data_IF_726976170166
#
_entry.id   IF_726976170166
#
_cell.length_a   1.000
_cell.length_b   1.000
_cell.length_c   1.000
_cell.angle_alpha   90.00
_cell.angle_beta   90.00
_cell.angle_gamma   90.00
#
_symmetry.space_group_name_H-M   'P 1'
#
loop_
_entity.id
_entity.type
_entity.pdbx_description
1 polymer ?
#
# COMPACT_ATOMS: atom_id res chain seq x y z
N UNK A 1 33.93 -2.55 32.90
CA UNK A 1 34.66 -1.64 31.89
C UNK A 1 35.67 -2.29 31.03
N UNK A 2 35.24 -2.27 29.72
CA UNK A 2 36.45 -2.79 28.62
C UNK A 2 35.98 -2.12 27.40
N UNK A 3 36.62 -0.89 27.32
CA UNK A 3 36.47 0.22 26.39
C UNK A 3 37.86 -0.21 24.42
N UNK A 4 36.63 -0.94 23.85
CA UNK A 4 37.17 -1.31 22.83
C UNK A 4 37.16 0.12 21.65
N UNK A 5 38.38 1.21 21.95
CA UNK A 5 38.45 1.90 21.08
C UNK A 5 38.65 1.79 19.76
N UNK A 6 37.99 1.71 18.57
CA UNK A 6 38.77 1.39 17.26
C UNK A 6 39.16 3.27 16.85
N UNK A 7 40.46 3.47 16.32
CA UNK A 7 40.60 4.18 15.68
C UNK A 7 40.19 4.08 14.17
N UNK A 8 39.75 4.52 13.79
CA UNK A 8 39.42 4.35 12.38
C UNK A 8 40.30 5.67 12.04
N UNK A 9 41.49 5.76 12.05
CA UNK A 9 42.31 6.32 10.87
C UNK A 9 42.83 5.98 9.28
N UNK A 10 41.41 5.69 8.37
CA UNK A 10 41.70 5.84 7.11
C UNK A 10 42.47 7.07 6.25
N UNK A 11 43.25 6.85 6.11
CA UNK A 11 44.29 8.08 5.84
C UNK A 11 43.78 8.70 4.76
N UNK A 12 42.96 9.94 5.04
CA UNK A 12 42.23 10.63 3.76
C UNK A 12 43.58 11.43 2.83
N UNK A 13 44.67 10.82 2.67
CA UNK A 13 46.14 10.42 1.58
C UNK A 13 45.50 9.78 0.88
N UNK A 14 44.67 8.40 0.61
CA UNK A 14 44.16 7.63 -0.29
C UNK A 14 43.15 8.60 -1.47
N UNK A 15 42.41 8.90 -0.73
CA UNK A 15 41.17 9.66 -1.32
C UNK A 15 41.33 10.67 -2.44
N UNK A 16 42.60 11.77 -1.90
CA UNK A 16 42.96 12.78 -2.82
C UNK A 16 43.86 12.08 -3.44
N UNK A 17 44.46 10.98 -3.54
CA UNK A 17 45.61 10.34 -4.83
C UNK A 17 43.73 10.00 -6.12
N UNK A 18 43.34 9.80 -5.92
CA UNK A 18 41.79 9.22 -6.54
C UNK A 18 41.10 10.33 -6.98
N UNK A 19 41.04 11.38 -6.47
CA UNK A 19 40.12 12.61 -7.00
C UNK A 19 41.79 13.36 -8.00
N UNK A 20 42.48 13.30 -8.17
CA UNK A 20 43.55 13.79 -8.62
C UNK A 20 44.43 13.13 -10.12
N UNK A 21 44.31 12.27 -10.22
CA UNK A 21 44.62 11.10 -11.13
C UNK A 21 44.64 12.14 -13.23
N UNK A 22 45.77 12.97 -13.01
CA UNK A 22 45.75 13.38 -13.88
C UNK A 22 46.22 12.60 -15.04
N UNK A 23 45.87 12.38 -16.13
CA UNK A 23 45.94 11.55 -17.23
C UNK A 23 47.49 12.53 -18.00
N UNK A 24 48.69 12.25 -17.73
CA UNK A 24 49.67 12.71 -17.96
C UNK A 24 50.09 12.54 -19.06
N UNK A 25 50.02 13.33 -20.30
CA UNK A 25 49.98 12.72 -21.90
C UNK A 25 51.61 13.06 -21.96
N UNK A 26 51.95 12.51 -21.85
CA UNK A 26 53.73 12.58 -21.96
C UNK A 26 54.09 11.28 -23.05
N UNK A 27 54.32 11.77 -24.46
CA UNK A 27 54.89 10.68 -25.37
C UNK A 27 55.75 10.83 -25.07
N UNK A 28 56.83 9.47 -24.68
CA UNK A 28 57.89 8.56 -24.64
C UNK A 28 57.97 8.33 -26.11
N UNK A 29 59.47 8.13 -26.81
CA UNK A 29 59.26 7.92 -28.30
C UNK A 29 59.94 6.37 -28.00
N UNK A 30 59.08 5.54 -28.29
CA UNK A 30 59.36 3.82 -28.56
C UNK A 30 58.13 2.49 -28.39
N UNK A 31 57.83 2.61 -29.74
CA UNK A 31 56.54 1.30 -30.14
C UNK A 31 56.81 0.07 -28.87
N UNK A 32 55.87 -0.25 -28.32
CA UNK A 32 55.44 -1.74 -28.48
C UNK A 32 54.85 -1.63 -26.56
N UNK A 33 53.40 -1.31 -26.66
CA UNK A 33 53.27 -1.24 -25.33
C UNK A 33 51.57 -0.69 -24.64
N UNK A 34 51.03 -0.25 -26.28
CA UNK A 34 49.46 0.35 -25.58
C UNK A 34 48.28 -0.55 -25.07
N UNK A 35 48.23 -2.01 -25.47
CA UNK A 35 47.27 -2.64 -24.45
C UNK A 35 47.26 -2.62 -22.88
N UNK A 36 48.74 -2.76 -22.53
CA UNK A 36 49.15 -2.66 -21.15
C UNK A 36 48.28 -1.72 -20.35
N UNK A 37 49.16 -0.42 -20.73
CA UNK A 37 48.53 1.15 -20.07
C UNK A 37 46.97 1.25 -20.58
N UNK A 38 45.92 0.86 -21.25
CA UNK A 38 44.95 0.72 -21.33
C UNK A 38 44.00 -0.46 -20.00
N UNK A 39 44.68 -1.79 -20.27
CA UNK A 39 44.35 -2.29 -18.99
C UNK A 39 44.81 -1.84 -17.28
N UNK A 40 45.73 -1.40 -16.89
CA UNK A 40 46.30 -0.45 -16.34
C UNK A 40 45.28 0.53 -15.38
N UNK A 41 45.03 0.78 -16.82
CA UNK A 41 44.10 2.43 -16.16
C UNK A 41 42.55 2.35 -16.06
N UNK A 42 42.07 0.97 -16.76
CA UNK A 42 40.41 0.38 -16.23
C UNK A 42 40.87 -0.58 -15.09
N UNK A 43 41.77 -1.11 -14.12
CA UNK A 43 41.88 -1.95 -13.26
C UNK A 43 42.17 -0.51 -12.22
N UNK A 44 42.81 0.39 -12.73
CA UNK A 44 42.88 1.10 -12.08
C UNK A 44 41.46 2.14 -11.32
N UNK A 45 40.79 2.30 -12.32
CA UNK A 45 39.22 3.30 -12.18
C UNK A 45 38.46 2.26 -11.78
N UNK A 46 38.28 1.18 -12.40
CA UNK A 46 37.37 -0.32 -11.30
C UNK A 46 37.92 -0.15 -9.93
N UNK A 47 39.10 -0.38 -9.43
CA UNK A 47 39.42 0.03 -7.90
C UNK A 47 38.97 1.37 -7.42
N UNK A 48 39.43 2.45 -7.75
CA UNK A 48 38.80 3.63 -7.35
C UNK A 48 37.17 3.59 -7.22
N UNK A 49 36.21 3.07 -8.24
CA UNK A 49 35.52 3.27 -7.97
C UNK A 49 34.45 1.91 -7.22
N UNK A 50 35.46 1.01 -6.96
CA UNK A 50 34.87 0.05 -5.49
C UNK A 50 35.30 0.43 -4.13
N UNK A 51 36.27 1.24 -4.18
CA UNK A 51 36.66 2.49 -3.22
C UNK A 51 35.37 3.18 -2.67
N UNK A 52 35.20 4.23 -3.73
CA UNK A 52 34.06 4.79 -3.75
C UNK A 52 33.21 4.54 -2.87
N UNK A 53 32.50 3.31 -3.64
CA UNK A 53 31.32 2.19 -3.87
C UNK A 53 31.06 1.97 -1.76
N UNK A 54 32.80 1.35 -1.38
CA UNK A 54 32.84 0.96 -0.17
C UNK A 54 32.49 2.15 0.92
N UNK A 55 33.42 3.09 0.61
CA UNK A 55 33.15 4.45 1.46
C UNK A 55 31.95 4.92 1.70
N UNK A 56 31.01 4.87 1.03
CA UNK A 56 29.07 5.34 0.19
C UNK A 56 28.40 4.60 1.45
N UNK A 57 28.85 3.36 1.03
CA UNK A 57 27.90 2.13 1.98
C UNK A 57 28.49 2.20 3.29
N UNK A 58 29.47 2.25 3.79
CA UNK A 58 29.93 2.49 5.23
C UNK A 58 29.20 3.40 5.69
N UNK A 59 29.53 4.43 5.22
CA UNK A 59 28.67 5.66 5.28
C UNK A 59 27.16 5.94 5.44
N UNK A 60 26.49 5.02 4.50
CA UNK A 60 25.35 4.73 5.02
C UNK A 60 24.85 3.94 6.03
N UNK A 61 25.52 2.58 6.01
CA UNK A 61 25.68 1.18 6.97
C UNK A 61 25.43 2.76 8.55
N UNK A 62 26.39 3.08 9.21
CA UNK A 62 26.50 3.85 9.94
C UNK A 62 25.71 4.95 10.16
N UNK A 63 24.69 5.52 9.03
CA UNK A 63 23.80 6.47 9.40
C UNK A 63 22.45 5.06 9.53
N UNK A 64 22.37 4.39 9.36
CA UNK A 64 21.40 3.34 9.53
C UNK A 64 21.40 2.97 10.95
N UNK A 65 22.77 2.39 11.25
CA UNK A 65 23.08 1.83 13.01
C UNK A 65 22.75 3.40 13.57
N UNK A 66 22.98 4.20 13.49
CA UNK A 66 22.30 5.76 14.49
C UNK A 66 21.11 5.66 14.77
N UNK A 67 20.40 4.94 13.49
CA UNK A 67 18.55 5.41 13.07
C UNK A 67 17.85 4.60 13.41
N UNK A 68 18.70 3.29 13.94
CA UNK A 68 18.18 1.81 15.05
C UNK A 68 18.67 2.34 16.42
N UNK A 69 19.48 2.56 16.78
CA UNK A 69 19.67 2.79 18.49
C UNK A 69 18.39 3.61 18.53
N UNK A 70 18.64 4.90 17.86
CA UNK A 70 17.51 5.92 18.55
C UNK A 70 15.79 5.56 18.26
N UNK A 71 16.00 3.91 17.15
CA UNK A 71 14.42 3.50 17.81
C UNK A 71 14.31 2.43 18.98
N UNK A 72 15.38 1.79 19.33
CA UNK A 72 15.63 1.44 20.24
C UNK A 72 15.59 2.13 21.73
N UNK A 73 15.90 3.27 21.60
CA UNK A 73 16.02 4.23 22.28
C UNK A 73 14.67 4.87 22.46
N UNK A 74 13.86 4.62 21.95
CA UNK A 74 12.27 5.02 21.77
C UNK A 74 11.56 3.85 22.63
N UNK A 75 11.66 2.75 21.88
CA UNK A 75 11.36 1.48 23.09
C UNK A 75 11.71 1.20 24.46
N UNK A 76 12.44 1.43 24.81
CA UNK A 76 12.88 1.81 25.99
C UNK A 76 11.96 2.65 27.15
N UNK A 77 11.83 3.37 26.73
CA UNK A 77 10.91 4.53 27.31
C UNK A 77 9.05 4.21 27.72
N UNK A 78 8.74 3.17 27.08
CA UNK A 78 8.05 2.45 27.06
C UNK A 78 7.59 0.71 27.86
N UNK A 79 8.78 0.28 28.33
CA UNK A 79 8.76 -0.45 29.18
C UNK A 79 8.88 -0.38 30.89
N UNK A 80 7.69 0.24 31.27
CA UNK A 80 7.17 0.43 32.71
C UNK A 80 7.38 -0.76 33.39
N UNK A 81 8.04 -0.95 34.20
CA UNK A 81 7.54 -2.41 35.43
C UNK A 81 6.68 -2.53 36.04
N UNK A 82 5.79 -3.05 35.75
CA UNK A 82 4.42 -3.53 36.31
C UNK A 82 3.75 -4.46 36.00
N UNK A 83 3.53 -5.28 36.55
CA UNK A 83 2.30 -6.52 36.41
C UNK A 83 3.24 -7.96 35.71
N UNK A 84 4.03 -8.27 37.19
CA UNK A 84 3.92 -10.13 37.12
C UNK A 84 3.49 -10.04 38.49
N UNK A 85 1.90 -10.58 38.07
CA UNK A 85 1.02 -11.04 39.17
C UNK A 85 0.94 -12.58 38.82
N UNK A 86 1.50 -13.47 39.61
CA UNK A 86 1.45 -14.95 39.03
C UNK A 86 -0.02 -15.62 38.90
N UNK A 87 -0.05 -15.75 37.31
CA UNK A 87 -1.05 -16.71 37.25
C UNK A 87 -0.38 -18.46 37.49
N UNK A 88 -0.64 -19.14 38.28
CA UNK A 88 -0.17 -20.54 38.43
C UNK A 88 -0.72 -21.30 37.44
N UNK A 89 -0.01 -21.80 36.26
CA UNK A 89 -0.64 -22.89 35.30
C UNK A 89 -0.52 -24.07 35.66
N UNK A 90 -1.50 -24.64 36.10
CA UNK A 90 -1.57 -26.31 36.66
C UNK A 90 -1.87 -26.62 35.12
N UNK A 91 -0.47 -27.21 35.16
CA UNK A 91 -0.14 -28.33 33.41
C UNK A 91 -1.49 -29.74 33.67
N UNK A 92 -1.92 -29.85 32.61
CA UNK A 92 -2.82 -31.10 32.45
C UNK A 92 -2.03 -31.97 31.01
N UNK A 93 -1.76 -33.37 31.67
CA UNK A 93 -0.67 -33.73 30.85
C UNK A 93 -1.25 -33.73 29.04
N UNK A 94 -0.20 -33.55 28.56
CA UNK A 94 -0.09 -33.81 26.82
C UNK A 94 -0.16 -35.11 26.67
N UNK A 95 -1.72 -35.72 26.25
CA UNK A 95 -1.18 -37.19 25.16
C UNK A 95 -0.94 -36.65 24.10
N UNK A 96 0.26 -37.34 23.35
CA UNK A 96 0.64 -37.24 22.55
C UNK A 96 -0.37 -37.91 21.39
N UNK A 97 -1.15 -38.11 20.31
CA UNK A 97 -1.85 -38.39 19.37
C UNK A 97 -1.08 -38.55 18.22
N UNK A 98 -0.29 -39.17 17.58
CA UNK A 98 0.21 -39.29 16.01
C UNK A 98 -1.03 -39.53 15.04
N UNK A 99 -0.02 -37.99 14.02
CA UNK A 99 -0.98 -37.50 12.99
C UNK A 99 -1.31 -38.34 11.56
N UNK A 100 -1.85 -37.52 11.22
CA UNK A 100 -2.01 -37.81 9.70
C UNK A 100 -2.97 -36.56 9.19
N UNK A 101 -1.54 -36.11 8.10
CA UNK A 101 -2.10 -35.06 7.33
C UNK A 101 -3.12 -35.36 6.17
N UNK A 102 -3.94 -34.48 5.93
CA UNK A 102 -4.42 -33.97 4.80
C UNK A 102 -4.92 -32.30 4.27
N UNK A 103 -4.67 -32.20 3.38
CA UNK A 103 -5.47 -30.95 2.25
C UNK A 103 -6.33 -30.21 2.56
N UNK A 104 -5.94 -28.68 2.36
CA UNK A 104 -7.05 -28.11 2.58
C UNK A 104 -7.46 -27.57 0.97
N UNK A 105 -8.68 -27.74 0.69
CA UNK A 105 -9.22 -27.32 -0.71
C UNK A 105 -9.76 -26.20 -0.20
N UNK A 106 -10.80 -25.72 -0.97
CA UNK A 106 -11.51 -24.45 -0.82
C UNK A 106 -12.91 -24.48 -0.71
N UNK A 107 -13.24 -23.59 -0.08
CA UNK A 107 -14.79 -23.53 0.37
C UNK A 107 -15.84 -22.85 -0.56
N UNK A 108 -16.59 -23.12 -0.94
CA UNK A 108 -17.94 -23.42 -2.00
C UNK A 108 -18.71 -22.70 -0.74
N UNK A 109 -19.79 -21.80 -1.94
CA UNK A 109 -21.19 -20.96 -1.72
C UNK A 109 -21.93 -22.11 -0.68
N UNK A 110 -22.77 -21.64 0.16
CA UNK A 110 -23.94 -21.97 0.46
C UNK A 110 -25.26 -21.07 -0.15
N UNK A 111 -26.30 -21.70 -0.43
CA UNK A 111 -27.52 -21.27 -0.93
C UNK A 111 -27.98 -22.40 0.05
N UNK A 112 -29.36 -21.93 0.82
CA UNK A 112 -30.80 -22.50 0.70
C UNK A 112 -31.93 -21.96 0.89
N UNK A 113 -32.97 -22.17 0.18
CA UNK A 113 -34.10 -21.33 0.69
C UNK A 113 -35.18 -21.93 1.45
N UNK A 114 -36.00 -21.24 1.92
CA UNK A 114 -37.07 -21.58 2.80
C UNK A 114 -37.59 -22.65 2.82
N UNK A 115 -38.48 -23.35 3.39
CA UNK A 115 -40.31 -23.58 3.62
C UNK A 115 -39.86 -24.07 5.01
N UNK A 116 -40.86 -23.69 6.16
CA UNK A 116 -42.28 -23.46 6.71
C UNK A 116 -42.53 -24.47 7.59
N UNK A 117 -42.84 -24.59 8.72
CA UNK A 117 -43.45 -25.34 9.49
C UNK A 117 -44.65 -24.45 10.54
N UNK A 118 -45.70 -24.93 11.01
CA UNK A 118 -46.88 -23.85 11.74
C UNK A 118 -46.41 -24.14 12.66
N UNK A 119 -46.98 -23.41 13.33
CA UNK A 119 -47.05 -23.15 15.23
C UNK A 119 -47.50 -22.36 15.99
N UNK A 120 -48.37 -21.82 16.46
CA UNK A 120 -48.71 -20.65 17.26
C UNK A 120 -48.64 -20.94 18.48
N UNK A 121 -48.66 -20.08 20.08
CA UNK A 121 -49.00 -19.42 20.70
C UNK A 121 -48.36 -18.45 21.51
N UNK A 122 -48.56 -17.65 22.37
CA UNK A 122 -47.97 -16.65 22.92
C UNK A 122 -47.55 -16.97 24.63
N UNK A 123 -46.87 -16.13 24.81
CA UNK A 123 -46.53 -15.67 26.36
C UNK A 123 -45.11 -14.78 27.10
N UNK A 124 -45.35 -13.94 27.05
CA UNK A 124 -44.97 -13.12 28.63
C UNK A 124 -43.26 -13.41 28.88
N UNK A 125 -42.42 -12.19 28.15
CA UNK A 125 -41.86 -11.62 29.42
C UNK A 125 -40.55 -11.89 29.86
N UNK A 126 -39.54 -11.83 29.39
CA UNK A 126 -38.08 -11.26 29.65
C UNK A 126 -36.97 -10.16 28.96
N UNK A 127 -37.14 -9.21 29.61
CA UNK A 127 -36.51 -8.15 28.92
C UNK A 127 -34.71 -8.74 29.07
N UNK A 128 -33.92 -9.24 28.33
CA UNK A 128 -32.45 -8.72 28.69
C UNK A 128 -31.85 -7.67 27.97
N UNK A 129 -31.09 -7.67 29.29
CA UNK A 129 -30.22 -6.58 29.15
C UNK A 129 -29.47 -6.04 27.79
N UNK A 130 -29.38 -4.88 27.14
CA UNK A 130 -28.42 -4.63 26.10
C UNK A 130 -27.25 -4.70 26.87
N UNK A 131 -26.38 -5.74 26.77
CA UNK A 131 -24.99 -5.56 27.30
C UNK A 131 -24.23 -5.23 25.71
N UNK A 132 -23.92 -4.30 25.34
CA UNK A 132 -23.20 -3.48 24.68
C UNK A 132 -21.90 -4.31 24.66
N UNK A 133 -21.89 -5.38 23.72
CA UNK A 133 -20.29 -5.39 22.73
C UNK A 133 -21.08 -4.21 21.59
N UNK A 134 -20.08 -3.04 21.51
CA UNK A 134 -19.59 -2.92 20.48
C UNK A 134 -19.35 -3.43 19.59
N UNK A 135 -19.81 -4.34 18.80
CA UNK A 135 -19.24 -5.18 17.84
C UNK A 135 -18.46 -4.63 16.68
N UNK A 136 -17.09 -4.89 17.16
CA UNK A 136 -16.17 -4.58 16.22
C UNK A 136 -16.76 -5.50 15.04
N UNK A 137 -17.20 -4.35 14.26
CA UNK A 137 -17.42 -4.64 12.61
C UNK A 137 -15.98 -5.07 11.89
N UNK A 138 -15.49 -6.25 11.57
CA UNK A 138 -14.17 -6.93 11.16
C UNK A 138 -14.40 -5.63 9.89
N UNK A 139 -13.66 -4.95 9.38
CA UNK A 139 -13.61 -3.80 8.20
C UNK A 139 -13.49 -5.04 7.22
N UNK A 140 -13.93 -5.56 6.33
CA UNK A 140 -13.54 -6.39 5.12
C UNK A 140 -13.40 -5.66 3.84
N UNK A 141 -12.80 -6.68 2.83
CA UNK A 141 -13.33 -5.83 1.68
C UNK A 141 -14.03 -7.59 0.37
N UNK A 142 -14.65 -7.11 -0.18
CA UNK A 142 -15.03 -8.26 -1.02
C UNK A 142 -14.42 -7.99 -2.50
N UNK A 143 -14.38 -8.68 -3.15
CA UNK A 143 -13.57 -8.66 -4.64
C UNK A 143 -14.97 -8.81 -5.51
N UNK A 144 -14.74 -7.19 -6.41
CA UNK A 144 -15.48 -6.92 -7.55
C UNK A 144 -14.95 -7.55 -9.09
N UNK A 145 -13.96 -8.08 -8.61
CA UNK A 145 -13.66 -8.76 -10.15
C UNK A 145 -12.31 -8.22 -10.69
N UNK A 146 -12.28 -8.63 -12.33
CA UNK A 146 -11.01 -8.40 -12.86
C UNK A 146 -11.56 -7.24 -13.82
N UNK A 147 -11.06 -5.61 -13.91
CA UNK A 147 -11.04 -4.82 -14.74
C UNK A 147 -10.27 -4.44 -15.36
N UNK A 148 -10.76 -3.56 -17.01
CA UNK A 148 -9.21 -3.53 -17.80
C UNK A 148 -8.62 -1.95 -17.30
N UNK A 149 -7.37 -1.84 -17.38
CA UNK A 149 -6.63 -1.05 -17.19
C UNK A 149 -6.12 -0.03 -18.25
N UNK A 150 -5.21 0.92 -18.46
CA UNK A 150 -4.73 2.02 -19.38
C UNK A 150 -3.84 3.02 -18.56
N UNK A 151 -2.99 3.55 -19.72
CA UNK A 151 -1.91 4.64 -19.17
C UNK A 151 -2.69 5.77 -18.67
N UNK A 152 -4.30 5.67 -18.95
CA UNK A 152 -4.97 6.56 -17.97
C UNK A 152 -5.49 6.32 -16.98
N UNK A 153 -4.98 5.55 -15.84
CA UNK A 153 -5.59 4.94 -14.58
C UNK A 153 -7.30 4.89 -14.59
N UNK A 154 -7.62 3.85 -14.62
CA UNK A 154 -9.21 3.76 -14.07
C UNK A 154 -9.01 4.44 -12.81
N UNK A 155 -8.77 3.59 -11.72
CA UNK A 155 -8.05 4.02 -10.26
C UNK A 155 -6.78 4.79 -10.60
N UNK A 156 -6.82 6.07 -9.78
CA UNK A 156 -5.72 6.75 -9.25
C UNK A 156 -4.90 5.93 -8.56
N UNK A 157 -3.29 6.21 -8.81
CA UNK A 157 -2.50 5.08 -8.05
C UNK A 157 -2.21 5.81 -6.62
N UNK A 158 -1.74 4.99 -5.67
CA UNK A 158 -1.50 5.26 -4.34
C UNK A 158 0.07 4.60 -3.74
N UNK A 159 0.87 4.49 -5.47
CA UNK A 159 2.01 4.12 -5.20
C UNK A 159 3.00 5.11 -4.36
N UNK A 160 3.87 5.47 -3.04
CA UNK A 160 4.51 6.59 -2.71
C UNK A 160 4.20 7.21 -1.99
N UNK A 161 2.19 7.46 -2.12
CA UNK A 161 1.72 7.74 -1.08
C UNK A 161 2.03 7.60 0.24
N UNK A 162 2.20 6.56 0.80
CA UNK A 162 2.26 5.69 2.35
C UNK A 162 3.78 4.92 2.11
N UNK A 163 4.18 4.95 3.88
CA UNK A 163 5.43 4.22 3.96
C UNK A 163 5.12 2.53 3.39
N UNK A 164 3.77 2.22 3.50
CA UNK A 164 3.46 0.60 3.80
C UNK A 164 3.70 0.33 2.21
N UNK A 165 3.70 1.30 1.15
CA UNK A 165 4.00 1.03 -0.14
C UNK A 165 5.01 1.51 -0.79
N UNK A 166 5.77 1.30 0.12
CA UNK A 166 7.48 1.88 -0.06
C UNK A 166 8.22 0.64 -1.37
N UNK A 167 9.39 0.99 -2.18
CA UNK A 167 9.86 -0.28 -2.73
C UNK A 167 8.93 -0.14 -4.26
N UNK A 168 9.74 -1.59 -4.04
CA UNK A 168 9.67 -1.98 -5.59
C UNK A 168 7.90 -3.00 -5.53
N UNK A 169 6.89 -2.40 -6.03
CA UNK A 169 5.68 -2.96 -5.88
C UNK A 169 5.32 -4.12 -6.59
N UNK A 170 6.25 -5.25 -7.44
CA UNK A 170 5.85 -6.36 -7.75
C UNK A 170 6.30 -7.13 -7.11
N UNK A 171 7.62 -7.05 -6.10
CA UNK A 171 8.27 -7.77 -4.99
C UNK A 171 7.59 -7.77 -3.89
N UNK A 172 6.38 -6.77 -3.89
CA UNK A 172 5.86 -6.51 -2.30
C UNK A 172 5.05 -7.58 -1.49
N UNK A 173 5.38 -8.18 -0.75
CA UNK A 173 4.92 -9.30 0.07
C UNK A 173 3.43 -8.51 1.02
N UNK A 174 2.45 -9.16 0.72
CA UNK A 174 1.06 -8.65 1.08
C UNK A 174 0.29 -7.59 0.52
N UNK A 175 0.84 -7.55 -0.78
CA UNK A 175 0.44 -6.56 -1.37
C UNK A 175 -1.12 -5.72 -1.79
N UNK A 176 -1.93 -6.93 -1.96
CA UNK A 176 -3.34 -7.12 -1.10
C UNK A 176 -3.65 -6.40 0.16
N UNK A 177 -2.91 -6.45 1.03
CA UNK A 177 -3.04 -6.24 2.66
C UNK A 177 -2.85 -5.04 2.86
N UNK A 178 -1.63 -5.06 1.92
CA UNK A 178 -0.95 -3.54 2.44
C UNK A 178 -1.91 -2.25 1.73
N UNK A 179 -2.34 -2.43 0.10
CA UNK A 179 -3.06 -1.71 -0.60
C UNK A 179 -4.68 -1.56 0.10
N UNK A 180 -5.08 -2.57 1.13
CA UNK A 180 -6.00 -2.06 1.18
C UNK A 180 -6.12 -1.25 2.88
N UNK A 181 -4.74 -1.54 3.56
CA UNK A 181 -4.72 -0.94 4.69
C UNK A 181 -4.92 0.23 4.15
N UNK A 182 -3.79 0.63 3.00
CA UNK A 182 -3.85 2.49 3.02
C UNK A 182 -4.90 2.90 2.48
N UNK A 183 -5.80 2.41 1.67
CA UNK A 183 -7.32 3.18 0.85
C UNK A 183 -7.98 3.17 2.46
N UNK A 184 -7.81 2.28 3.33
CA UNK A 184 -8.72 2.57 4.41
C UNK A 184 -8.31 3.34 5.26
N UNK A 185 -7.06 3.37 5.53
CA UNK A 185 -6.78 4.61 6.03
C UNK A 185 -6.65 5.94 5.43
N UNK A 186 -7.62 6.43 4.26
CA UNK A 186 -8.31 7.52 3.40
C UNK A 186 -9.46 7.44 2.96
N UNK A 187 -10.02 6.33 4.04
CA UNK A 187 -11.61 6.49 3.83
C UNK A 187 -11.98 6.10 2.36
N UNK A 188 -11.25 5.73 1.62
CA UNK A 188 -11.65 5.23 0.15
C UNK A 188 -12.86 3.84 0.44
N UNK A 189 -13.84 3.86 -0.84
CA UNK A 189 -14.72 2.45 -0.64
C UNK A 189 -14.11 1.78 -1.86
N UNK A 190 -13.17 1.82 -2.55
CA UNK A 190 -12.79 0.76 -3.79
C UNK A 190 -11.36 0.90 -3.40
N UNK A 191 -10.72 0.02 -3.67
CA UNK A 191 -9.16 0.24 -3.38
C UNK A 191 -8.32 -1.20 -5.05
N UNK A 192 -7.49 -1.26 -5.79
CA UNK A 192 -7.50 -2.10 -6.94
C UNK A 192 -5.47 -2.68 -6.71
N UNK A 193 -5.46 -3.57 -6.62
CA UNK A 193 -4.32 -4.21 -6.99
C UNK A 193 -3.88 -4.78 -8.80
N UNK A 194 -3.09 -4.05 -9.01
CA UNK A 194 -1.93 -4.37 -10.34
C UNK A 194 -0.56 -5.15 -10.53
N UNK A 195 -0.80 -6.12 -11.90
CA UNK A 195 0.55 -6.75 -11.80
C UNK A 195 1.56 -7.01 -10.58
N UNK A 196 1.05 -7.58 -9.59
CA UNK A 196 1.79 -8.34 -8.28
C UNK A 196 1.78 -7.06 -7.67
N UNK A 197 1.10 -6.17 -7.02
CA UNK A 197 1.29 -5.53 -6.22
C UNK A 197 1.16 -3.35 -6.29
N UNK A 198 1.07 -3.61 -7.49
CA UNK A 198 0.86 -2.08 -7.81
C UNK A 198 -0.80 -1.74 -6.81
N UNK A 199 -0.97 -0.69 -6.15
CA UNK A 199 -1.70 -0.24 -5.31
C UNK A 199 -2.51 1.13 -5.95
N UNK A 200 -4.03 0.93 -6.15
CA UNK A 200 -5.10 2.31 -6.61
C UNK A 200 -5.83 1.88 -5.95
N UNK A 201 -6.56 3.31 -5.45
CA UNK A 201 -7.45 3.83 -4.95
C UNK A 201 -7.61 4.95 -4.88
N UNK A 202 -9.28 5.39 -4.66
CA UNK A 202 -9.58 6.59 -4.69
C UNK A 202 -11.14 6.87 -3.53
N UNK A 203 -11.54 8.02 -3.62
CA UNK A 203 -13.03 8.34 -2.66
C UNK A 203 -13.76 8.35 -4.38
N UNK A 204 -14.00 8.26 -5.64
CA UNK A 204 -14.06 8.07 -6.68
C UNK A 204 -14.13 6.47 -7.71
N UNK A 205 -13.57 5.53 -6.92
CA UNK A 205 -13.16 4.05 -7.62
C UNK A 205 -14.27 3.67 -7.47
N UNK A 206 -15.07 3.34 -7.22
CA UNK A 206 -16.61 2.99 -7.20
C UNK A 206 -17.14 2.95 -8.82
N UNK A 207 -16.84 4.35 -9.29
CA UNK A 207 -17.47 4.42 -10.35
C UNK A 207 -16.75 4.62 -11.86
N UNK A 208 -15.56 4.32 -11.21
CA UNK A 208 -14.56 4.70 -12.25
C UNK A 208 -13.95 2.94 -12.51
N UNK A 209 -13.83 2.22 -12.01
CA UNK A 209 -13.06 0.93 -12.02
C UNK A 209 -13.42 0.33 -13.45
N UNK A 210 -14.85 0.45 -13.72
CA UNK A 210 -16.03 0.30 -14.94
C UNK A 210 -15.68 0.84 -16.18
N UNK A 211 -14.70 1.82 -15.86
CA UNK A 211 -14.13 2.70 -16.95
C UNK A 211 -14.20 1.91 -18.76
N UNK A 212 -13.25 1.03 -18.44
CA UNK A 212 -12.27 0.50 -19.67
C UNK A 212 -13.11 -0.77 -19.77
N UNK A 213 -13.76 -1.98 -19.01
CA UNK A 213 -14.56 -2.58 -18.92
C UNK A 213 -13.76 -4.14 -18.59
N UNK A 214 -14.62 -4.85 -18.41
CA UNK A 214 -14.10 -6.08 -17.95
C UNK A 214 -12.87 -6.82 -18.30
N UNK A 215 -12.02 -7.49 -17.34
CA UNK A 215 -10.65 -7.82 -18.14
C UNK A 215 -10.57 -9.69 -17.90
N UNK A 216 -9.87 -10.45 -18.45
CA UNK A 216 -9.86 -11.35 -18.02
C UNK A 216 -7.78 -11.71 -17.54
N UNK A 217 -7.35 -10.95 -17.82
CA UNK A 217 -5.75 -10.85 -17.42
C UNK A 217 -5.27 -11.06 -16.20
N UNK A 218 -6.26 -11.04 -14.91
CA UNK A 218 -5.64 -10.90 -13.63
C UNK A 218 -5.81 -12.53 -13.45
N UNK A 219 -4.68 -12.77 -12.53
CA UNK A 219 -4.75 -14.20 -11.94
C UNK A 219 -5.20 -14.06 -10.76
N UNK A 220 -5.12 -15.04 -10.32
CA UNK A 220 -6.23 -15.83 -9.07
C UNK A 220 -5.20 -15.42 -8.08
N UNK A 221 -4.56 -14.98 -7.82
CA UNK A 221 -3.77 -14.26 -6.37
C UNK A 221 -4.45 -13.10 -6.07
N UNK A 222 -5.21 -12.62 -6.21
CA UNK A 222 -5.84 -11.16 -6.12
C UNK A 222 -4.72 -10.08 -6.15
N UNK A 223 -3.65 -10.27 -7.05
CA UNK A 223 -2.66 -9.20 -6.96
C UNK A 223 -2.85 -8.32 -8.81
N UNK A 224 -3.98 -8.96 -9.30
CA UNK A 224 -4.50 -8.42 -10.96
C UNK A 224 -3.80 -9.22 -11.53
N UNK A 225 -3.31 -8.22 -12.82
CA UNK A 225 -2.45 -8.72 -13.92
C UNK A 225 -2.22 -7.50 -14.89
N UNK A 226 -1.31 -7.59 -15.96
CA UNK A 226 -0.45 -6.39 -16.78
C UNK A 226 -1.88 -5.89 -17.19
N UNK A 227 -2.09 -4.43 -16.74
CA UNK A 227 -3.47 -4.14 -17.47
C UNK A 227 -4.32 -4.09 -17.31
N UNK A 228 -4.31 -5.07 -15.61
CA UNK A 228 -5.97 -5.67 -15.19
C UNK A 228 -5.84 -5.03 -13.82
N UNK A 229 -6.89 -4.18 -13.17
CA UNK A 229 -7.02 -4.50 -12.33
C UNK A 229 -7.77 -5.15 -11.49
N UNK A 230 -7.28 -6.19 -10.36
CA UNK A 230 -8.05 -7.31 -9.25
C UNK A 230 -9.13 -5.55 -8.06
N UNK A 231 -10.02 -5.80 -8.67
CA UNK A 231 -10.66 -4.42 -7.82
C UNK A 231 -11.69 -5.31 -6.39
N UNK A 232 -11.65 -3.87 -5.03
CA UNK A 232 -11.80 -4.58 -4.18
C UNK A 232 -12.72 -3.67 -3.42
N UNK A 233 -13.76 -3.93 -2.94
CA UNK A 233 -14.70 -2.66 -2.03
C UNK A 233 -14.83 -3.49 -0.60
N UNK A 234 -14.57 -1.84 -0.02
CA UNK A 234 -14.01 -2.23 1.66
C UNK A 234 -15.30 -1.89 2.29
N UNK A 235 -15.92 -2.98 3.19
CA UNK A 235 -17.13 -3.09 3.43
C UNK A 235 -17.01 -2.07 4.92
N UNK A 236 -18.18 -1.72 5.37
CA UNK A 236 -18.00 -1.40 7.05
C UNK A 236 -17.81 0.28 6.77
N UNK A 237 -17.11 0.26 5.78
CA UNK A 237 -16.65 2.24 5.92
C UNK A 237 -18.20 3.01 5.92
N UNK A 238 -18.23 4.16 6.00
CA UNK A 238 -19.20 5.48 5.98
C UNK A 238 -18.32 5.95 5.01
N UNK A 239 -18.97 5.60 3.62
CA UNK A 239 -18.14 6.93 2.39
C UNK A 239 -18.28 8.07 1.78
N UNK A 240 -18.97 8.66 3.40
CA UNK A 240 -19.29 10.12 3.24
C UNK A 240 -18.03 10.71 3.82
N UNK A 241 -17.47 10.22 4.31
CA UNK A 241 -15.76 10.23 5.50
C UNK A 241 -14.55 10.92 4.21
N UNK A 242 -15.26 10.31 3.28
CA UNK A 242 -13.86 10.95 1.84
C UNK A 242 -14.39 11.72 0.66
N UNK A 243 -16.43 11.74 0.72
CA UNK A 243 -16.91 12.51 -0.45
C UNK A 243 -16.32 13.33 -1.16
N UNK A 244 -16.69 13.46 -2.21
CA UNK A 244 -15.96 14.55 -3.82
C UNK A 244 -17.19 15.66 -3.60
N UNK A 245 -18.59 15.19 -2.88
CA UNK A 245 -19.83 16.14 -3.02
C UNK A 245 -19.33 17.76 -2.67
N UNK A 246 -19.36 18.71 -3.56
CA UNK A 246 -19.41 20.26 -3.70
C UNK A 246 -20.47 21.08 -3.00
N UNK A 247 -20.21 21.93 -3.07
CA UNK A 247 -21.28 23.25 -3.02
C UNK A 247 -22.55 22.65 -2.04
N UNK A 248 -21.84 22.40 -0.75
CA UNK A 248 -22.74 22.02 0.03
C UNK A 248 -23.94 21.03 0.04
N UNK A 249 -23.44 20.78 -0.67
CA UNK A 249 -24.43 19.02 -1.65
C UNK A 249 -24.45 18.19 -0.17
N UNK A 250 -25.29 17.48 0.37
CA UNK A 250 -25.80 16.69 1.26
C UNK A 250 -25.00 14.89 0.84
N UNK A 251 -24.18 14.63 1.09
CA UNK A 251 -23.85 13.02 1.33
C UNK A 251 -24.16 12.37 2.03
N UNK A 252 -25.06 11.27 0.93
CA UNK A 252 -25.58 9.86 1.61
C UNK A 252 -25.03 8.46 1.34
N UNK A 253 -24.00 7.87 2.02
CA UNK A 253 -24.18 6.44 2.41
C UNK A 253 -24.44 5.55 1.28
N UNK A 254 -24.26 4.45 0.56
CA UNK A 254 -25.10 3.65 -0.34
C UNK A 254 -24.49 2.33 -0.33
N UNK A 255 -24.69 1.37 -0.67
CA UNK A 255 -24.24 -0.16 -0.94
C UNK A 255 -23.42 -0.28 -1.55
N UNK A 256 -22.86 0.63 -2.95
CA UNK A 256 -22.14 0.73 -3.94
C UNK A 256 -21.29 1.97 -4.14
N UNK A 257 -21.46 2.99 -2.80
CA UNK A 257 -20.79 3.99 -2.94
C UNK A 257 -21.26 5.20 -2.29
N UNK A 258 -21.34 6.02 -2.54
CA UNK A 258 -22.40 7.28 -2.02
C UNK A 258 -22.75 8.38 -3.03
N UNK A 259 -24.02 8.60 -2.73
CA UNK A 259 -24.77 10.09 -3.72
C UNK A 259 -24.82 11.29 -3.16
N UNK A 260 -24.42 12.17 -3.69
CA UNK A 260 -24.50 13.81 -3.17
C UNK A 260 -25.97 14.29 -3.99
N UNK A 261 -26.55 14.65 -2.81
CA UNK A 261 -27.99 15.48 -3.07
C UNK A 261 -27.55 16.92 -2.76
N UNK A 262 -27.75 17.44 -4.39
CA UNK A 262 -27.05 18.74 -5.11
C UNK A 262 -28.37 19.58 -4.45
N UNK A 263 -27.73 20.64 -4.01
CA UNK A 263 -28.74 22.41 -3.71
C UNK A 263 -29.22 22.90 -5.15
N UNK A 264 -30.39 24.07 -4.97
CA UNK A 264 -30.50 24.44 -5.95
C UNK A 264 -29.73 25.38 -6.85
N UNK A 265 -30.24 25.22 -8.00
CA UNK A 265 -28.50 25.45 -8.79
C UNK A 265 -27.54 25.09 -8.91
N UNK A 266 -27.37 24.17 -8.18
CA UNK A 266 -25.78 23.14 -8.54
C UNK A 266 -26.30 21.63 -9.42
N UNK A 267 -25.31 21.03 -10.39
CA UNK A 267 -25.99 19.88 -10.97
C UNK A 267 -24.84 18.86 -11.30
N UNK A 268 -24.38 17.91 -11.40
CA UNK A 268 -23.31 16.72 -12.11
C UNK A 268 -23.17 15.83 -10.67
N UNK A 269 -22.09 14.94 -10.66
CA UNK A 269 -22.10 13.71 -9.88
C UNK A 269 -21.85 14.09 -8.37
N UNK A 270 -21.03 15.13 -8.51
CA UNK A 270 -20.55 15.63 -6.82
C UNK A 270 -21.12 17.31 -7.16
N UNK A 271 -21.94 17.67 -7.45
CA UNK A 271 -22.79 18.82 -7.42
C UNK A 271 -21.78 19.98 -7.59
N UNK A 272 -20.62 19.53 -8.48
CA UNK A 272 -19.77 20.58 -8.98
C UNK A 272 -19.99 21.52 -10.09
N UNK A 273 -20.63 21.46 -11.02
CA UNK A 273 -21.59 22.63 -11.77
C UNK A 273 -22.62 23.30 -11.23
N UNK A 274 -22.58 24.72 -11.75
CA UNK A 274 -23.50 25.05 -11.77
C UNK A 274 -24.37 25.82 -12.77
N UNK A 275 -25.64 26.01 -12.21
CA UNK A 275 -26.80 26.27 -13.69
C UNK A 275 -26.25 27.43 -14.20
N UNK A 276 -25.70 28.44 -13.52
CA UNK A 276 -25.55 29.83 -13.96
C UNK A 276 -24.71 30.18 -15.20
N UNK A 277 -23.80 28.86 -15.26
CA UNK A 277 -23.17 28.55 -16.69
C UNK A 277 -23.72 28.32 -17.80
N UNK A 278 -24.71 27.71 -17.63
CA UNK A 278 -25.58 27.21 -18.81
C UNK A 278 -26.93 28.31 -18.81
N UNK A 279 -26.80 29.66 -18.37
CA UNK A 279 -27.73 30.65 -18.81
C UNK A 279 -26.73 31.90 -19.10
N UNK A 280 -25.58 31.65 -19.72
CA UNK A 280 -24.63 33.09 -20.73
C UNK A 280 -24.43 32.41 -22.09
N UNK A 281 -25.29 31.23 -22.45
CA UNK A 281 -25.65 31.41 -23.80
C UNK A 281 -25.53 32.77 -24.75
N UNK A 282 -24.61 33.47 -25.25
CA UNK A 282 -25.51 34.64 -25.96
C UNK A 282 -25.83 33.96 -26.60
N UNK A 283 -26.93 34.79 -27.18
CA UNK A 283 -27.61 34.38 -28.38
C UNK A 283 -26.66 34.14 -29.65
N UNK A 284 -27.18 32.92 -29.99
CA UNK A 284 -26.53 33.14 -31.42
C UNK A 284 -27.00 33.98 -32.38
N UNK A 285 -25.76 34.92 -32.46
CA UNK A 285 -26.46 36.04 -33.98
C UNK A 285 -26.56 35.29 -34.58
N UNK A 286 -27.40 34.77 -35.89
CA UNK A 286 -27.56 34.36 -36.81
C UNK A 286 -27.01 35.71 -37.79
N UNK A 287 -26.19 35.73 -38.29
CA UNK A 287 -25.20 36.85 -39.18
C UNK A 287 -25.93 36.14 -40.06
N UNK A 288 -27.30 37.09 -40.66
CA UNK A 288 -27.85 37.31 -41.86
C UNK A 288 -26.92 37.80 -43.21
#
# INVERSE_FOLDING_TARGET
>A
MLTLSWTTSVDTSMVKHCSNIEYGNERLPGGKGGLQFVLVGLVLLLACLLVLVYVHLTAAIADLSRRLESVEGRLDLHRSPADVDHVKVSNPEVKTIKGKGKEYMSGTVMNESLADITGRSSRSGLRRRRDGHAGSRTREYTNLGCWRDTRNHAIPTLEGTDPRLDGVYWARGKATEKCYQVALSRGFPVFAVQAGGYCSGSADAHNTYKKYGPSTACASDGEGGPRANEVYWITGLDQCEAHLCQNNATCRTRRDGYTCTCTKGWYGKYCQHSEYMLSYDPPLRFVL
#
